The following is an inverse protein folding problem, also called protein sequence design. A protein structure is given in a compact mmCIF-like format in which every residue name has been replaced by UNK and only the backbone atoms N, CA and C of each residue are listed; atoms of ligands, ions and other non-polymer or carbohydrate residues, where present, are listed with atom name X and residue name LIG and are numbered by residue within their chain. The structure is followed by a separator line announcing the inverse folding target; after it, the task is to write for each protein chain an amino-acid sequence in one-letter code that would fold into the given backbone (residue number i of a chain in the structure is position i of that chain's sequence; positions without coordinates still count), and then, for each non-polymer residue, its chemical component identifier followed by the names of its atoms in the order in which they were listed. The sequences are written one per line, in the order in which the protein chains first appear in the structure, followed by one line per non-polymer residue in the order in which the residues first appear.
data_IF_006875638188
#
_entry.id   IF_006875638188
#
_cell.length_a   1.000
_cell.length_b   1.000
_cell.length_c   1.000
_cell.angle_alpha   90.00
_cell.angle_beta   90.00
_cell.angle_gamma   90.00
#
_symmetry.space_group_name_H-M   'P 1'
#
loop_
_entity.id
_entity.type
_entity.pdbx_description
1 polymer ?
#
# COMPACT_ATOMS: atom_id res chain seq x y z
N UNK A 1 22.10 17.01 59.62
CA UNK A 1 20.62 16.90 59.21
C UNK A 1 20.43 17.29 58.23
N UNK A 2 20.53 16.78 56.51
CA UNK A 2 20.21 16.91 55.54
C UNK A 2 18.82 15.77 55.28
N UNK A 3 17.96 17.08 55.15
CA UNK A 3 16.58 16.07 54.52
C UNK A 3 16.65 15.99 53.21
N UNK A 4 16.81 14.85 52.98
CA UNK A 4 16.59 14.19 51.15
C UNK A 4 15.17 14.41 51.30
N UNK A 5 14.31 15.19 49.65
CA UNK A 5 13.73 15.40 49.33
C UNK A 5 13.46 14.46 48.62
N UNK A 6 12.35 13.76 48.61
CA UNK A 6 12.09 12.82 47.31
C UNK A 6 11.88 13.83 46.15
N UNK A 7 12.36 13.19 45.25
CA UNK A 7 11.94 13.48 43.82
C UNK A 7 10.83 13.12 42.94
N UNK A 8 9.83 13.51 43.28
CA UNK A 8 8.24 13.41 42.24
C UNK A 8 8.62 13.43 41.34
N UNK A 9 8.92 12.19 40.80
CA UNK A 9 8.37 12.07 39.03
C UNK A 9 7.17 12.78 38.72
N UNK A 10 7.23 13.58 38.30
CA UNK A 10 6.29 14.08 37.32
C UNK A 10 6.36 13.76 36.04
N UNK A 11 5.91 12.31 35.71
CA UNK A 11 5.66 11.60 34.48
C UNK A 11 4.79 12.42 34.39
N UNK A 12 4.52 13.74 33.37
CA UNK A 12 3.67 14.78 32.35
C UNK A 12 2.94 13.71 31.64
N UNK A 13 1.98 13.13 31.96
CA UNK A 13 0.99 12.75 30.63
C UNK A 13 0.96 13.43 29.47
N UNK A 14 2.38 13.75 29.17
CA UNK A 14 1.67 14.41 27.41
C UNK A 14 0.62 13.88 27.20
N UNK A 15 -0.48 14.59 26.90
CA UNK A 15 -1.43 14.32 26.17
C UNK A 15 -1.34 13.88 24.88
N UNK A 16 -1.53 12.63 24.65
CA UNK A 16 -0.78 11.95 23.07
C UNK A 16 -2.27 12.83 22.71
N UNK A 17 -1.56 13.18 21.65
CA UNK A 17 -3.16 14.25 20.51
C UNK A 17 -3.00 12.81 19.24
N UNK A 18 -4.41 12.09 19.58
CA UNK A 18 -4.45 10.98 18.97
C UNK A 18 -5.14 11.76 17.62
N UNK A 19 -4.08 11.01 16.78
CA UNK A 19 -4.85 11.51 14.92
C UNK A 19 -5.72 10.24 14.89
N UNK A 20 -6.09 10.66 13.73
CA UNK A 20 -7.51 9.68 12.73
C UNK A 20 -7.04 9.90 11.43
N UNK A 21 -7.76 8.62 11.04
CA UNK A 21 -7.61 8.76 9.26
C UNK A 21 -9.49 9.44 9.29
N UNK A 22 -9.14 9.81 8.22
CA UNK A 22 -10.52 10.50 7.48
C UNK A 22 -10.85 10.62 6.15
N UNK A 23 -11.79 10.46 5.60
CA UNK A 23 -11.95 10.76 4.23
C UNK A 23 -11.19 9.23 3.02
N UNK A 24 -11.16 8.18 3.35
CA UNK A 24 -10.38 7.14 2.71
C UNK A 24 -10.83 7.35 1.38
N UNK A 25 -10.77 7.42 0.61
CA UNK A 25 -11.26 7.07 -0.97
C UNK A 25 -10.13 6.44 -1.94
N UNK A 26 -10.72 6.16 -2.72
CA UNK A 26 -10.04 4.96 -3.95
C UNK A 26 -10.61 5.54 -5.18
N UNK A 27 -9.60 5.15 -6.39
CA UNK A 27 -9.82 5.61 -7.46
C UNK A 27 -8.89 4.35 -8.24
N UNK A 28 -9.85 3.95 -9.41
CA UNK A 28 -8.87 3.28 -10.24
C UNK A 28 -9.39 3.64 -11.37
N UNK A 29 -8.20 2.79 -12.79
CA UNK A 29 -8.05 3.02 -14.00
C UNK A 29 -9.99 2.29 -14.48
N UNK A 30 -10.10 2.24 -15.77
CA UNK A 30 -11.24 2.13 -16.33
C UNK A 30 -11.48 0.72 -16.94
N UNK A 31 -9.94 0.25 -17.15
CA UNK A 31 -10.35 -1.55 -17.40
C UNK A 31 -10.15 -1.86 -16.97
N UNK A 32 -11.27 -2.72 -16.49
CA UNK A 32 -11.87 -4.16 -15.49
C UNK A 32 -11.54 -4.99 -16.30
N UNK A 33 -10.54 -5.71 -15.44
CA UNK A 33 -10.45 -7.28 -16.28
C UNK A 33 -10.03 -8.51 -15.47
N UNK A 34 -10.73 -9.51 -16.22
CA UNK A 34 -11.05 -10.63 -15.40
C UNK A 34 -9.96 -11.53 -15.42
N UNK A 35 -9.52 -12.55 -14.22
CA UNK A 35 -8.20 -13.24 -14.45
C UNK A 35 -8.33 -14.06 -15.33
N UNK A 36 -9.33 -15.01 -16.46
CA UNK A 36 -9.21 -15.76 -17.24
C UNK A 36 -8.67 -15.50 -18.45
N UNK A 37 -9.21 -13.29 -18.58
CA UNK A 37 -8.76 -12.97 -19.63
C UNK A 37 -7.26 -12.27 -19.86
N UNK A 38 -6.63 -12.64 -18.43
CA UNK A 38 -4.93 -12.01 -18.19
C UNK A 38 -4.42 -13.62 -18.60
N UNK A 39 -5.01 -14.98 -17.86
CA UNK A 39 -4.12 -16.06 -18.22
C UNK A 39 -4.48 -16.39 -20.25
N UNK A 40 -5.87 -15.94 -20.37
CA UNK A 40 -5.64 -16.32 -22.25
C UNK A 40 -4.78 -15.41 -22.77
N UNK A 41 -4.24 -14.04 -22.35
CA UNK A 41 -3.53 -13.09 -22.98
C UNK A 41 -2.11 -13.43 -22.45
N UNK A 42 -1.25 -14.42 -21.01
CA UNK A 42 -0.02 -14.73 -20.99
C UNK A 42 -0.16 -15.88 -22.21
N UNK A 43 -1.34 -16.83 -22.44
CA UNK A 43 -0.82 -18.12 -23.40
C UNK A 43 -0.25 -17.29 -24.89
N UNK A 44 -1.36 -16.55 -25.24
CA UNK A 44 -0.74 -15.94 -26.48
C UNK A 44 0.62 -15.26 -26.51
N UNK A 45 0.79 -14.32 -25.39
CA UNK A 45 2.60 -14.03 -25.44
C UNK A 45 3.44 -15.53 -25.20
N UNK A 46 3.68 -16.51 -24.28
CA UNK A 46 4.29 -17.05 -23.95
C UNK A 46 4.06 -18.62 -24.40
N UNK A 47 3.08 -18.89 -25.48
CA UNK A 47 2.81 -20.32 -25.50
C UNK A 47 3.76 -20.87 -26.50
N UNK A 48 4.84 -20.35 -27.25
CA UNK A 48 5.74 -21.14 -28.07
C UNK A 48 6.98 -21.62 -26.64
N UNK A 49 6.88 -20.99 -25.34
CA UNK A 49 8.10 -20.76 -24.48
C UNK A 49 7.28 -22.46 -23.60
N UNK A 50 8.57 -23.86 -24.19
CA UNK A 50 8.63 -25.11 -23.51
C UNK A 50 7.82 -25.18 -22.08
N UNK A 51 8.13 -24.27 -21.02
CA UNK A 51 7.51 -24.16 -19.88
C UNK A 51 6.64 -23.93 -19.18
N UNK A 52 6.14 -22.71 -20.18
CA UNK A 52 4.62 -22.26 -19.79
C UNK A 52 3.78 -22.52 -19.54
N UNK A 53 3.39 -23.65 -19.64
CA UNK A 53 2.49 -24.89 -19.38
C UNK A 53 2.19 -25.34 -17.59
N UNK A 54 3.34 -25.43 -17.31
CA UNK A 54 3.89 -25.67 -15.84
C UNK A 54 3.49 -24.21 -14.90
N UNK A 55 3.91 -23.30 -15.90
CA UNK A 55 3.73 -21.86 -14.97
C UNK A 55 2.52 -21.40 -15.29
N UNK A 56 1.22 -21.92 -15.73
CA UNK A 56 0.15 -20.91 -16.10
C UNK A 56 -0.48 -21.25 -15.14
N UNK A 57 -0.41 -22.39 -14.38
CA UNK A 57 -1.15 -22.84 -12.81
C UNK A 57 -0.69 -21.29 -11.41
N UNK A 58 -0.20 -20.56 -11.98
CA UNK A 58 -0.10 -19.27 -11.33
C UNK A 58 -1.27 -18.24 -11.32
N UNK A 59 -1.97 -17.97 -12.90
CA UNK A 59 -2.96 -17.61 -12.46
C UNK A 59 -4.25 -18.39 -11.91
N UNK A 60 -4.36 -19.15 -11.80
CA UNK A 60 -5.29 -19.82 -11.22
C UNK A 60 -5.17 -20.06 -9.53
N UNK A 61 -3.94 -19.87 -9.15
CA UNK A 61 -3.28 -19.75 -7.68
C UNK A 61 -3.27 -18.66 -7.09
N UNK A 62 -3.46 -17.71 -8.14
CA UNK A 62 -3.30 -16.00 -7.67
C UNK A 62 -3.86 -15.62 -6.44
N UNK A 63 -5.18 -16.52 -6.36
CA UNK A 63 -6.53 -15.73 -5.76
C UNK A 63 -7.02 -14.96 -6.44
N UNK A 64 -6.53 -14.07 -6.95
CA UNK A 64 -7.47 -12.99 -8.19
C UNK A 64 -8.06 -13.38 -9.27
N UNK A 65 -9.36 -12.36 -8.58
CA UNK A 65 -10.61 -12.65 -10.07
C UNK A 65 -10.56 -11.82 -11.00
N UNK A 66 -10.69 -10.04 -10.17
CA UNK A 66 -10.59 -9.46 -10.76
C UNK A 66 -9.48 -8.48 -10.67
N UNK A 67 -8.97 -7.30 -11.30
CA UNK A 67 -8.29 -6.31 -11.64
C UNK A 67 -8.96 -4.91 -12.15
N UNK A 68 -8.16 -3.97 -12.27
CA UNK A 68 -7.90 -2.91 -12.95
C UNK A 68 -6.69 -2.72 -13.35
N UNK A 69 -6.54 -2.39 -14.94
CA UNK A 69 -5.61 -1.97 -15.43
C UNK A 69 -5.35 -0.52 -16.04
N UNK A 70 -4.54 -0.22 -16.64
CA UNK A 70 -4.06 1.26 -17.14
C UNK A 70 -4.58 1.33 -18.27
N UNK A 71 -4.32 0.33 -19.10
CA UNK A 71 -4.34 -0.07 -20.68
C UNK A 71 -5.35 -1.14 -20.76
N UNK A 72 -5.89 -1.29 -21.85
CA UNK A 72 -6.36 -2.82 -22.40
C UNK A 72 -5.14 -3.98 -22.49
N UNK A 73 -5.91 -4.94 -22.81
CA UNK A 73 -5.01 -6.10 -23.26
C UNK A 73 -4.29 -6.01 -23.71
N UNK A 74 -4.95 -5.35 -25.25
CA UNK A 74 -4.39 -5.67 -26.54
C UNK A 74 -2.71 -4.89 -26.00
N UNK A 75 -2.74 -3.55 -25.46
CA UNK A 75 -1.60 -2.84 -25.45
C UNK A 75 -0.48 -4.00 -24.87
N UNK A 76 -1.08 -4.71 -23.57
CA UNK A 76 0.27 -5.53 -23.04
C UNK A 76 0.74 -6.72 -23.87
N UNK A 77 0.12 -6.97 -25.42
CA UNK A 77 1.03 -7.87 -26.15
C UNK A 77 2.48 -7.47 -27.10
N UNK A 78 2.31 -6.06 -26.63
CA UNK A 78 3.45 -5.18 -27.30
C UNK A 78 4.81 -5.14 -26.64
N UNK A 79 5.85 -4.44 -27.17
CA UNK A 79 6.91 -3.80 -26.53
C UNK A 79 6.55 -2.80 -26.58
N UNK A 80 7.24 -1.97 -24.87
CA UNK A 80 6.90 -0.40 -24.66
C UNK A 80 8.57 -0.21 -24.31
N UNK A 81 9.27 0.86 -24.54
CA UNK A 81 10.10 1.29 -24.04
C UNK A 81 10.04 1.99 -22.23
N UNK A 82 10.71 2.75 -21.82
CA UNK A 82 10.87 3.12 -20.83
C UNK A 82 10.12 4.46 -20.57
N UNK A 83 10.11 5.50 -21.73
CA UNK A 83 9.62 6.57 -21.79
C UNK A 83 8.27 6.62 -21.71
N UNK A 84 7.75 6.06 -22.85
CA UNK A 84 6.14 5.32 -23.04
C UNK A 84 5.45 4.88 -21.58
N UNK A 85 5.83 3.89 -21.15
CA UNK A 85 5.36 3.42 -19.71
C UNK A 85 5.58 4.49 -18.64
N UNK A 86 6.34 5.58 -18.65
CA UNK A 86 6.85 5.95 -17.60
C UNK A 86 5.15 7.64 -18.61
N UNK A 87 5.64 7.62 -19.34
CA UNK A 87 4.27 8.79 -19.66
C UNK A 87 3.11 8.02 -19.25
N UNK A 88 3.11 6.97 -19.22
CA UNK A 88 1.49 6.74 -19.09
C UNK A 88 1.31 6.56 -17.74
N UNK A 89 2.27 6.22 -16.70
CA UNK A 89 2.43 6.09 -15.53
C UNK A 89 1.71 7.99 -14.58
N UNK A 90 2.92 8.91 -15.35
CA UNK A 90 2.42 9.96 -14.97
C UNK A 90 1.27 10.79 -15.31
N UNK A 91 0.69 10.21 -16.58
CA UNK A 91 -0.91 10.62 -17.06
C UNK A 91 -1.96 9.88 -16.16
N UNK A 92 -2.06 9.18 -16.30
CA UNK A 92 -2.99 7.94 -15.20
C UNK A 92 -2.78 8.26 -13.18
N UNK A 93 -1.37 8.61 -12.79
CA UNK A 93 -1.71 8.82 -11.76
C UNK A 93 -1.85 9.65 -11.43
N UNK A 94 -1.38 11.51 -12.21
CA UNK A 94 -2.32 12.21 -11.79
C UNK A 94 -4.07 12.65 -12.11
N UNK A 95 -4.48 11.65 -13.17
CA UNK A 95 -5.94 11.63 -13.35
C UNK A 95 -6.54 11.03 -11.80
N UNK A 96 -5.98 9.58 -11.41
CA UNK A 96 -6.58 8.69 -10.63
C UNK A 96 -6.16 9.73 -8.99
N UNK A 97 -4.96 10.18 -8.80
CA UNK A 97 -4.79 11.01 -7.60
C UNK A 97 -5.91 12.06 -7.47
N UNK A 98 -6.48 12.70 -8.61
CA UNK A 98 -7.27 14.07 -8.33
C UNK A 98 -8.55 13.58 -8.44
N UNK A 99 -9.11 12.21 -8.37
CA UNK A 99 -10.18 11.47 -8.51
C UNK A 99 -10.54 11.13 -6.99
N UNK A 100 -9.26 10.56 -6.76
CA UNK A 100 -9.51 10.06 -5.14
C UNK A 100 -9.26 10.98 -3.92
N UNK A 101 -8.58 12.16 -4.25
CA UNK A 101 -8.46 13.55 -3.19
C UNK A 101 -9.37 14.16 -3.45
N UNK A 102 -10.08 14.32 -4.62
CA UNK A 102 -11.54 15.30 -4.26
C UNK A 102 -12.38 14.33 -3.75
N UNK A 103 -12.67 13.16 -3.86
CA UNK A 103 -13.29 12.22 -3.13
C UNK A 103 -12.99 12.41 -1.67
N UNK A 104 -11.65 12.59 -1.04
CA UNK A 104 -11.10 13.01 0.13
C UNK A 104 -11.49 14.16 0.75
N UNK A 105 -11.54 15.18 0.21
CA UNK A 105 -11.89 16.39 0.54
C UNK A 105 -13.95 16.03 1.08
N UNK A 106 -14.32 15.89 -0.19
CA UNK A 106 -15.65 15.60 -0.13
C UNK A 106 -15.94 15.06 1.54
N UNK A 107 -15.94 13.42 1.73
CA UNK A 107 -15.84 13.07 2.55
C UNK A 107 -15.26 13.40 4.00
N UNK A 108 -14.56 13.70 4.16
CA UNK A 108 -13.40 14.21 5.11
C UNK A 108 -13.95 16.00 5.87
N UNK A 109 -14.85 16.32 4.82
CA UNK A 109 -15.26 18.10 5.11
C UNK A 109 -14.04 19.10 5.45
N UNK A 110 -12.63 18.69 4.54
CA UNK A 110 -11.59 19.13 4.91
C UNK A 110 -11.72 20.10 3.46
N UNK A 111 -10.93 21.53 3.91
CA UNK A 111 -10.96 21.80 2.30
C UNK A 111 -8.84 22.00 2.33
N UNK A 112 -8.88 22.22 0.91
CA UNK A 112 -7.37 22.05 0.62
C UNK A 112 -6.42 23.18 1.47
N UNK A 113 -7.35 24.35 1.32
CA UNK A 113 -6.64 25.27 1.91
C UNK A 113 -5.94 24.79 3.52
N UNK A 114 -6.59 24.15 4.12
CA UNK A 114 -6.25 23.79 6.05
C UNK A 114 -5.06 22.59 5.72
N UNK A 115 -4.84 22.76 4.32
CA UNK A 115 -3.95 21.08 4.55
C UNK A 115 -2.20 21.51 4.57
N UNK A 116 -1.77 21.26 5.90
CA UNK A 116 -0.21 21.60 6.11
C UNK A 116 1.05 20.64 5.83
N UNK A 117 0.34 19.66 5.01
CA UNK A 117 1.22 18.62 4.52
C UNK A 117 0.97 17.70 3.21
N UNK A 118 1.00 17.38 2.77
CA UNK A 118 1.16 16.09 1.24
C UNK A 118 1.90 15.33 1.64
N UNK A 119 1.91 13.75 1.82
CA UNK A 119 2.90 12.85 1.25
C UNK A 119 2.10 11.56 0.18
N UNK A 120 3.20 12.07 -0.58
CA UNK A 120 3.05 11.46 -1.97
C UNK A 120 4.01 9.61 -1.90
N UNK A 121 3.21 8.59 -1.91
CA UNK A 121 3.73 7.19 -2.03
C UNK A 121 3.48 6.59 -3.46
N UNK A 122 4.34 6.47 -4.61
CA UNK A 122 4.71 5.57 -5.29
C UNK A 122 5.92 4.74 -5.34
N UNK A 123 5.57 3.89 -6.06
CA UNK A 123 6.66 3.10 -6.39
C UNK A 123 6.73 2.39 -8.06
N UNK A 124 6.25 2.77 -8.66
CA UNK A 124 5.63 1.86 -9.73
C UNK A 124 6.16 3.12 -11.36
N UNK A 125 6.76 4.66 -10.90
CA UNK A 125 7.25 5.21 -11.95
C UNK A 125 7.83 6.42 -11.45
N UNK A 126 8.50 7.13 -12.19
CA UNK A 126 9.44 8.88 -11.55
C UNK A 126 8.86 10.09 -12.38
N UNK A 127 8.90 11.13 -11.87
CA UNK A 127 8.51 12.29 -12.06
C UNK A 127 9.60 13.15 -11.42
N UNK A 128 10.10 14.27 -12.35
CA UNK A 128 10.61 15.40 -11.88
C UNK A 128 10.29 16.56 -12.42
N UNK A 129 9.23 17.53 -12.25
CA UNK A 129 9.10 17.74 -10.58
C UNK A 129 8.22 16.45 -10.81
N UNK A 130 8.32 16.17 -8.83
CA UNK A 130 7.50 15.26 -8.61
C UNK A 130 6.12 15.35 -8.57
N UNK A 131 4.56 13.93 -8.67
CA UNK A 131 3.32 14.11 -8.95
C UNK A 131 2.75 14.68 -7.59
N UNK A 132 3.26 15.26 -6.96
CA UNK A 132 2.85 16.14 -5.54
C UNK A 132 2.93 17.50 -6.35
N UNK A 133 4.00 17.47 -7.01
CA UNK A 133 3.87 19.16 -7.40
C UNK A 133 2.59 19.32 -8.40
N UNK A 134 2.31 18.35 -9.60
CA UNK A 134 1.10 18.40 -10.48
C UNK A 134 -0.37 18.70 -9.32
N UNK A 135 -0.02 17.44 -8.16
CA UNK A 135 -1.17 18.00 -7.34
C UNK A 135 -1.87 19.04 -6.49
N UNK A 136 -0.32 19.52 -6.46
CA UNK A 136 -0.40 20.94 -6.25
C UNK A 136 -1.04 21.93 -6.60
N UNK A 137 -0.90 22.00 -7.77
CA UNK A 137 -1.67 22.79 -9.23
C UNK A 137 -2.99 22.30 -9.47
N UNK A 138 -3.65 21.20 -8.96
CA UNK A 138 -4.84 20.88 -9.28
C UNK A 138 -5.78 21.62 -8.23
N UNK A 139 -5.04 21.60 -7.05
CA UNK A 139 -6.37 22.25 -5.71
C UNK A 139 -5.50 23.24 -5.43
N UNK A 140 -6.53 24.34 -4.57
CA UNK A 140 -6.39 25.10 -3.61
C UNK A 140 -5.33 25.09 -2.40
N UNK A 141 -4.07 24.47 -2.37
CA UNK A 141 -3.42 24.68 -1.54
C UNK A 141 -2.47 25.59 -0.89
N UNK A 142 -2.23 26.12 0.33
CA UNK A 142 -1.53 26.53 0.85
C UNK A 142 -0.25 26.90 0.11
N UNK A 143 0.45 27.88 -0.08
CA UNK A 143 1.68 27.58 -1.25
C UNK A 143 3.29 27.63 0.07
N UNK A 144 2.88 27.26 1.41
CA UNK A 144 3.50 26.82 2.26
C UNK A 144 3.07 25.49 3.27
N UNK A 145 2.43 24.62 2.14
CA UNK A 145 2.14 23.10 2.66
C UNK A 145 3.47 22.67 1.61
N UNK A 146 3.66 21.90 3.42
CA UNK A 146 5.04 20.49 3.45
C UNK A 146 4.85 19.54 2.24
N UNK A 147 5.45 19.60 1.21
CA UNK A 147 5.26 18.43 0.28
C UNK A 147 6.48 17.10 0.37
N UNK A 148 6.18 15.72 0.47
CA UNK A 148 6.78 14.57 0.97
C UNK A 148 7.01 13.44 0.14
N UNK A 149 7.37 13.42 -1.02
CA UNK A 149 7.07 12.44 -1.82
C UNK A 149 8.21 11.41 -1.72
N UNK A 150 7.69 10.06 -1.61
CA UNK A 150 8.50 9.01 -0.75
C UNK A 150 8.27 7.79 -2.19
N UNK A 151 9.23 7.60 -3.08
CA UNK A 151 9.49 6.31 -3.70
C UNK A 151 10.16 5.59 -3.47
N UNK A 152 10.03 4.48 -3.82
CA UNK A 152 10.80 2.69 -3.02
C UNK A 152 10.05 1.95 -2.00
N UNK A 153 9.31 2.51 -1.26
CA UNK A 153 8.86 1.90 -0.14
C UNK A 153 7.87 0.56 -0.76
N UNK A 154 7.18 0.63 -1.90
CA UNK A 154 6.83 -0.36 -2.69
C UNK A 154 5.37 -0.94 -1.68
N UNK A 155 5.22 -2.13 -1.53
CA UNK A 155 3.79 -2.55 -0.64
C UNK A 155 3.93 -2.06 0.94
N UNK A 156 5.38 -1.80 1.40
CA UNK A 156 4.86 -1.19 2.78
C UNK A 156 4.50 0.23 2.98
N UNK A 157 4.70 0.71 1.61
CA UNK A 157 4.54 2.35 1.62
C UNK A 157 3.29 2.52 2.10
N UNK A 158 1.77 2.01 1.89
CA UNK A 158 0.62 2.34 2.65
C UNK A 158 0.94 2.34 4.10
N UNK A 159 1.68 1.68 4.70
CA UNK A 159 1.87 1.53 6.56
C UNK A 159 3.02 2.49 6.87
N UNK A 160 3.84 2.83 5.52
CA UNK A 160 5.12 3.93 6.34
C UNK A 160 5.00 5.08 5.97
N UNK A 161 3.59 5.50 4.79
CA UNK A 161 3.15 6.82 4.71
C UNK A 161 2.62 7.25 5.60
N UNK A 162 1.71 6.26 5.90
CA UNK A 162 0.51 6.55 7.09
C UNK A 162 1.32 7.13 8.52
N UNK A 163 2.15 5.91 8.78
CA UNK A 163 3.36 6.29 9.95
C UNK A 163 4.17 7.91 9.66
N UNK A 164 4.94 8.03 8.28
CA UNK A 164 5.02 9.54 8.28
C UNK A 164 4.23 10.88 8.51
N UNK A 165 2.85 10.18 7.75
CA UNK A 165 1.98 11.76 7.69
C UNK A 165 1.85 11.93 9.27
N UNK A 166 1.38 10.63 10.75
CA UNK A 166 1.24 10.79 11.87
C UNK A 166 2.19 11.55 12.51
N UNK A 167 3.67 11.23 12.14
CA UNK A 167 4.82 12.02 12.33
C UNK A 167 4.80 13.58 12.31
N UNK A 168 4.13 14.20 10.83
CA UNK A 168 4.28 15.39 10.36
C UNK A 168 2.93 16.06 11.23
N UNK A 169 2.08 15.23 10.91
CA UNK A 169 0.85 16.16 11.89
C UNK A 169 1.11 16.11 13.77
N UNK A 170 2.18 15.40 14.51
CA UNK A 170 2.53 15.53 15.44
C UNK A 170 2.93 16.75 15.67
N UNK A 171 3.99 17.08 14.59
CA UNK A 171 4.90 17.97 14.61
C UNK A 171 4.38 19.65 13.93
N UNK A 172 3.18 19.83 13.23
CA UNK A 172 2.90 20.86 12.40
C UNK A 172 1.70 21.47 13.11
N UNK A 173 0.97 20.05 13.50
CA UNK A 173 -0.60 20.27 14.09
C UNK A 173 -1.65 21.05 12.99
N UNK A 174 -1.82 20.56 11.52
CA UNK A 174 -2.59 20.60 10.48
C UNK A 174 -2.62 19.14 9.99
N UNK A 175 -4.13 19.18 9.65
CA UNK A 175 -4.29 18.01 8.65
C UNK A 175 -2.88 17.65 7.45
N UNK A 176 -2.81 16.24 7.22
CA UNK A 176 -1.47 15.83 6.19
C UNK A 176 -2.94 15.13 5.34
N UNK A 177 -2.59 15.54 3.84
CA UNK A 177 -3.30 14.69 3.17
C UNK A 177 -2.30 13.26 2.50
N UNK A 178 -2.61 12.25 2.98
CA UNK A 178 -1.46 11.22 2.16
C UNK A 178 -2.09 10.57 0.71
N UNK A 179 -1.43 10.47 0.11
CA UNK A 179 -1.66 10.22 -1.17
C UNK A 179 -0.70 8.75 -1.81
N UNK A 180 -1.50 7.74 -1.83
CA UNK A 180 -0.56 6.70 -2.78
C UNK A 180 -1.24 6.22 -4.16
N UNK A 181 -0.42 5.71 -4.85
CA UNK A 181 -1.12 5.96 -6.38
C UNK A 181 0.34 4.48 -6.39
N UNK A 182 -0.30 3.60 -7.51
CA UNK A 182 0.48 2.49 -7.75
C UNK A 182 -0.15 1.93 -9.21
N UNK A 183 0.37 1.87 -10.13
CA UNK A 183 0.65 1.66 -11.92
C UNK A 183 1.14 -0.27 -11.99
N UNK A 184 1.21 -0.97 -11.38
CA UNK A 184 1.81 -2.45 -11.34
C UNK A 184 1.85 -2.49 -12.59
N UNK A 185 0.95 -2.80 -13.42
CA UNK A 185 0.20 -3.43 -14.98
C UNK A 185 1.55 -2.87 -15.51
N UNK A 186 1.93 -1.08 -15.49
CA UNK A 186 2.80 -0.81 -16.42
C UNK A 186 4.30 -1.76 -16.46
N UNK A 187 4.36 -2.36 -15.31
CA UNK A 187 5.42 -3.06 -14.99
C UNK A 187 6.55 -4.41 -16.01
N UNK A 188 4.85 -4.99 -16.41
CA UNK A 188 4.60 -6.22 -17.40
C UNK A 188 5.32 -6.15 -18.80
N UNK A 189 6.20 -6.84 -18.73
CA UNK A 189 7.25 -7.04 -20.06
C UNK A 189 7.16 -8.01 -21.09
N UNK A 190 6.27 -8.36 -22.09
CA UNK A 190 5.97 -9.19 -22.75
C UNK A 190 6.91 -10.15 -23.68
N UNK A 191 8.12 -9.70 -23.84
CA UNK A 191 9.56 -10.39 -23.98
C UNK A 191 10.07 -10.94 -23.24
N UNK A 192 9.91 -10.37 -21.70
CA UNK A 192 10.39 -11.20 -21.34
C UNK A 192 10.02 -12.50 -20.20
N UNK A 193 10.35 -13.53 -20.10
CA UNK A 193 10.11 -15.02 -20.04
C UNK A 193 10.73 -15.09 -18.87
N UNK A 194 10.05 -14.91 -17.72
CA UNK A 194 10.91 -15.26 -16.03
C UNK A 194 9.76 -15.57 -15.53
N UNK A 195 9.63 -16.24 -14.47
CA UNK A 195 8.97 -16.72 -13.24
C UNK A 195 8.38 -15.57 -12.49
N UNK A 196 9.41 -14.82 -12.33
CA UNK A 196 8.79 -13.08 -11.75
C UNK A 196 8.11 -12.17 -12.56
N UNK A 197 8.17 -12.36 -13.50
CA UNK A 197 7.10 -11.44 -14.90
C UNK A 197 6.14 -12.37 -14.84
N UNK A 198 5.80 -13.66 -14.76
CA UNK A 198 4.79 -14.48 -15.22
C UNK A 198 3.97 -14.11 -13.90
N UNK A 199 4.47 -14.68 -13.02
CA UNK A 199 3.83 -14.13 -11.12
C UNK A 199 3.20 -12.90 -11.32
N UNK A 200 4.13 -11.57 -11.62
CA UNK A 200 3.65 -10.16 -11.33
C UNK A 200 2.64 -10.14 -12.16
N UNK A 201 2.62 -10.82 -13.37
CA UNK A 201 1.13 -10.45 -14.60
C UNK A 201 0.28 -11.44 -13.85
N UNK A 202 0.49 -12.05 -12.78
CA UNK A 202 -0.66 -12.83 -12.29
C UNK A 202 -1.48 -11.98 -11.19
N UNK A 203 -0.80 -11.37 -10.85
CA UNK A 203 -0.80 -10.73 -9.54
C UNK A 203 -1.18 -9.25 -9.43
N UNK A 204 -0.29 -8.27 -10.16
CA UNK A 204 -0.60 -6.77 -9.85
C UNK A 204 -2.32 -6.47 -10.74
N UNK A 205 -2.39 -5.58 -9.84
CA UNK A 205 -3.08 -4.32 -10.34
C UNK A 205 -3.25 -2.88 -10.36
N UNK A 206 -3.87 -1.94 -10.53
CA UNK A 206 -3.84 -0.25 -10.35
C UNK A 206 -4.61 0.28 -10.01
N UNK A 207 -4.07 1.43 -9.10
CA UNK A 207 -5.31 2.42 -8.48
C UNK A 207 -4.38 3.16 -7.77
N UNK A 208 -5.29 4.24 -7.38
CA UNK A 208 -5.15 5.22 -6.11
C UNK A 208 -5.35 5.18 -5.00
N UNK A 209 -5.75 5.46 -3.75
CA UNK A 209 -6.05 5.87 -2.49
C UNK A 209 -5.57 6.63 -2.10
N UNK A 210 -6.24 8.30 -0.92
CA UNK A 210 -6.23 9.11 -0.89
C UNK A 210 -6.84 9.50 0.86
N UNK A 211 -6.63 9.97 1.63
CA UNK A 211 -6.81 9.95 3.05
C UNK A 211 -6.32 11.06 3.78
N UNK A 212 -6.82 11.71 4.83
CA UNK A 212 -6.03 12.97 5.66
C UNK A 212 -5.99 12.47 6.90
N UNK A 213 -4.56 12.33 7.39
CA UNK A 213 -4.67 12.07 8.95
C UNK A 213 -4.64 13.70 9.68
N UNK A 214 -5.55 13.71 10.83
CA UNK A 214 -6.40 14.97 11.52
C UNK A 214 -6.04 14.08 13.09
N UNK A 215 -7.06 15.45 13.84
CA UNK A 215 -6.87 15.02 15.24
C UNK A 215 -8.38 14.19 15.47
N UNK A 216 -9.26 13.94 14.81
CA UNK A 216 -11.05 13.92 14.90
C UNK A 216 -11.42 12.95 13.84
N UNK A 217 -11.81 11.67 14.26
CA UNK A 217 -12.37 10.50 13.05
C UNK A 217 -12.23 9.16 14.15
N UNK A 218 -13.22 8.05 13.76
CA UNK A 218 -13.47 7.44 14.11
C UNK A 218 -12.22 5.89 13.64
N UNK A 219 -11.11 6.17 12.86
CA UNK A 219 -10.47 5.35 12.80
C UNK A 219 -9.17 5.82 13.39
N UNK A 220 -8.60 6.02 14.76
CA UNK A 220 -7.57 6.34 15.60
C UNK A 220 -6.54 5.48 15.46
N UNK A 221 -5.54 6.48 15.06
CA UNK A 221 -3.58 5.76 15.23
C UNK A 221 -3.36 5.54 16.59
N UNK A 222 -3.06 4.71 16.81
CA UNK A 222 -2.06 4.42 18.34
C UNK A 222 -1.21 4.42 18.75
N UNK A 223 -0.16 3.45 17.69
CA UNK A 223 1.02 3.14 17.57
C UNK A 223 1.42 2.56 16.24
N UNK A 224 2.93 3.02 16.06
CA UNK A 224 3.63 2.83 15.39
C UNK A 224 4.84 2.49 15.05
N UNK A 225 5.39 1.40 14.12
CA UNK A 225 6.76 0.53 14.62
C UNK A 225 7.25 -0.09 13.09
N UNK A 226 8.27 0.41 13.27
CA UNK A 226 9.05 -0.34 11.38
C UNK A 226 10.23 -1.18 12.20
N UNK A 227 10.02 -2.36 10.97
CA UNK A 227 11.50 -2.71 11.51
C UNK A 227 11.90 -3.12 9.82
N UNK A 228 13.23 -3.24 9.80
CA UNK A 228 13.79 -3.45 8.43
C UNK A 228 14.88 -4.84 8.82
N UNK A 229 14.70 -5.93 8.15
CA UNK A 229 15.77 -6.60 8.65
C UNK A 229 16.80 -6.38 7.49
N UNK A 230 18.71 -6.47 8.52
CA UNK A 230 19.32 -6.86 7.82
C UNK A 230 19.73 -8.14 6.30
N UNK A 231 20.44 -8.09 5.35
CA UNK A 231 20.95 -9.09 4.49
C UNK A 231 19.43 -9.27 3.76
N UNK A 232 18.46 -8.01 3.46
CA UNK A 232 17.37 -8.89 2.66
C UNK A 232 17.39 -7.93 1.71
N UNK A 233 18.22 -7.56 1.42
CA UNK A 233 17.75 -6.06 0.07
C UNK A 233 17.33 -6.90 -1.34
N UNK A 234 18.10 -8.01 -1.54
CA UNK A 234 17.47 -9.08 -2.56
C UNK A 234 16.25 -9.94 -2.72
N UNK A 235 15.34 -9.52 -1.38
CA UNK A 235 14.04 -10.41 -0.85
C UNK A 235 12.92 -10.13 -2.29
N UNK A 236 12.57 -8.13 -1.82
CA UNK A 236 11.59 -7.80 -2.97
C UNK A 236 12.54 -6.12 -3.72
N UNK A 237 12.01 -5.78 -4.92
CA UNK A 237 11.83 -4.55 -5.36
C UNK A 237 12.09 -4.88 -6.48
N UNK A 238 12.66 -3.43 -7.21
CA UNK A 238 12.58 -3.50 -8.72
C UNK A 238 13.94 -3.32 -9.14
N UNK A 239 14.32 -3.96 -10.52
CA UNK A 239 15.75 -3.61 -10.66
C UNK A 239 15.63 -3.08 -12.24
N UNK A 240 16.10 -1.61 -12.24
CA UNK A 240 16.05 -0.26 -13.15
C UNK A 240 16.84 -1.44 -14.58
N UNK A 241 15.83 -1.49 -15.51
CA UNK A 241 16.58 -1.77 -17.11
C UNK A 241 15.98 -0.57 -18.20
N UNK A 242 16.77 -0.90 -19.29
CA UNK A 242 16.80 0.06 -20.15
C UNK A 242 15.39 0.38 -20.83
N UNK A 243 14.05 -0.64 -20.27
CA UNK A 243 12.96 -0.35 -20.61
C UNK A 243 11.73 -0.63 -19.80
N UNK A 244 12.43 -0.44 -18.58
CA UNK A 244 11.34 -0.06 -17.45
C UNK A 244 11.75 -0.82 -16.20
N UNK A 245 11.35 -0.96 -15.30
CA UNK A 245 11.22 -1.13 -13.98
C UNK A 245 10.95 -3.39 -14.45
N UNK A 246 12.12 -3.64 -13.58
CA UNK A 246 12.03 -5.25 -13.76
C UNK A 246 11.46 -5.47 -12.22
N UNK A 247 10.84 -6.80 -11.78
CA UNK A 247 9.96 -7.10 -10.79
C UNK A 247 10.88 -8.15 -10.06
N UNK A 248 11.72 -7.84 -8.67
CA UNK A 248 12.52 -8.77 -7.71
C UNK A 248 11.81 -9.42 -6.78
N UNK A 249 11.27 -10.60 -6.56
CA UNK A 249 10.28 -11.20 -6.02
C UNK A 249 11.52 -12.83 -5.73
N UNK A 250 11.75 -12.68 -4.63
CA UNK A 250 12.15 -13.68 -4.35
C UNK A 250 11.06 -15.19 -3.33
N UNK A 251 11.30 -16.40 -4.15
CA UNK A 251 10.61 -17.46 -3.63
C UNK A 251 10.53 -17.61 -1.96
N UNK A 252 11.72 -17.33 -1.27
CA UNK A 252 11.63 -17.34 0.17
C UNK A 252 11.04 -16.93 0.97
N UNK A 253 10.72 -15.85 0.51
CA UNK A 253 9.52 -14.45 1.26
C UNK A 253 8.72 -14.95 1.90
N UNK A 254 7.67 -16.17 1.80
CA UNK A 254 6.59 -16.69 2.44
C UNK A 254 7.18 -17.06 3.48
N UNK A 255 8.41 -18.10 3.40
CA UNK A 255 9.24 -18.54 4.66
C UNK A 255 9.32 -17.22 5.31
N UNK A 256 10.35 -17.13 4.56
CA UNK A 256 11.14 -15.87 5.40
C UNK A 256 9.92 -15.28 6.43
N UNK A 257 8.62 -14.67 6.14
CA UNK A 257 7.53 -13.71 6.71
C UNK A 257 7.03 -14.84 7.97
N UNK A 258 6.96 -16.17 7.30
CA UNK A 258 6.31 -16.81 9.05
C UNK A 258 7.53 -17.08 9.95
N UNK A 259 8.70 -17.03 9.72
CA UNK A 259 10.05 -17.51 10.59
C UNK A 259 9.78 -16.27 11.22
N UNK A 260 10.27 -15.34 10.60
CA UNK A 260 10.82 -13.62 10.83
C UNK A 260 9.42 -12.38 11.48
N UNK A 261 8.60 -12.52 10.92
CA UNK A 261 7.44 -11.44 11.38
C UNK A 261 6.69 -11.69 12.63
N UNK A 262 6.87 -13.10 13.34
CA UNK A 262 6.08 -13.22 14.38
C UNK A 262 7.16 -12.41 15.77
N UNK A 263 8.32 -12.75 15.73
CA UNK A 263 9.46 -11.75 16.67
C UNK A 263 9.12 -10.38 16.94
N UNK A 264 8.71 -9.63 15.64
CA UNK A 264 8.79 -8.23 15.09
C UNK A 264 6.99 -7.89 15.98
N UNK A 265 6.23 -8.89 15.14
CA UNK A 265 4.86 -8.53 15.76
C UNK A 265 4.38 -9.00 17.68
N UNK A 266 5.74 -9.24 17.99
CA UNK A 266 5.78 -9.32 19.75
C UNK A 266 6.49 -8.63 20.15
N UNK A 267 7.02 -7.79 19.65
CA UNK A 267 7.53 -6.58 19.80
C UNK A 267 6.99 -5.33 19.65
N UNK A 268 5.92 -5.60 19.28
CA UNK A 268 4.63 -4.32 19.22
C UNK A 268 4.19 -3.77 20.32
N UNK A 269 3.33 -2.39 20.59
CA UNK A 269 3.50 -2.60 21.90
C UNK A 269 2.02 -2.71 22.16
N UNK A 270 1.31 -2.45 21.53
CA UNK A 270 -0.18 -3.18 21.77
C UNK A 270 -0.30 -4.71 21.77
N UNK A 271 -1.31 -5.21 22.81
CA UNK A 271 -1.59 -6.76 23.02
C UNK A 271 -3.52 -6.74 22.50
N UNK A 272 -4.24 -7.58 22.96
CA UNK A 272 -5.37 -7.42 23.08
C UNK A 272 -6.25 -6.84 21.70
N UNK A 273 -5.65 -7.50 20.57
CA UNK A 273 -5.93 -7.46 18.96
C UNK A 273 -6.88 -8.01 18.96
N UNK A 274 -7.99 -6.60 18.42
CA UNK A 274 -9.45 -7.89 17.89
C UNK A 274 -9.11 -8.11 16.42
N UNK A 275 -7.81 -8.16 16.11
CA UNK A 275 -7.86 -8.42 14.65
C UNK A 275 -6.59 -7.75 13.75
N UNK A 276 -6.42 -7.92 12.22
CA UNK A 276 -5.68 -7.29 11.67
C UNK A 276 -5.99 -7.26 10.24
N UNK A 277 -5.10 -5.69 10.21
CA UNK A 277 -5.40 -5.08 8.23
C UNK A 277 -4.49 -5.17 7.35
N UNK A 278 -4.27 -6.26 7.10
CA UNK A 278 -2.44 -7.18 6.45
C UNK A 278 -2.90 -6.69 4.83
N UNK A 279 -1.77 -6.67 4.16
CA UNK A 279 -1.72 -6.65 2.70
C UNK A 279 -1.87 -7.46 1.77
N UNK A 280 -2.82 -7.66 0.92
CA UNK A 280 -2.79 -8.45 0.02
C UNK A 280 -1.86 -8.48 -0.73
N UNK A 281 -0.76 -9.04 -0.98
CA UNK A 281 0.29 -9.24 -1.27
C UNK A 281 0.70 -10.36 -2.48
N UNK A 282 -0.77 -11.51 -1.79
CA UNK A 282 -0.83 -12.97 -2.90
C UNK A 282 -1.50 -13.82 -1.67
N UNK A 283 -1.60 -14.88 -2.55
CA UNK A 283 -1.96 -16.18 -1.31
C UNK A 283 -1.02 -16.96 -1.06
N UNK A 284 -0.08 -17.21 -0.86
CA UNK A 284 0.69 -17.65 -0.80
C UNK A 284 1.49 -16.55 1.02
N UNK A 285 1.06 -15.27 0.37
CA UNK A 285 1.29 -14.17 1.55
C UNK A 285 0.30 -14.50 2.83
N UNK A 286 -0.77 -14.43 2.63
CA UNK A 286 -2.03 -14.63 2.72
C UNK A 286 -2.24 -16.19 4.15
N UNK A 287 -1.87 -17.15 3.35
CA UNK A 287 -1.70 -18.42 3.49
C UNK A 287 -0.34 -18.04 5.23
N UNK A 288 0.35 -17.64 4.91
CA UNK A 288 1.50 -16.94 5.39
C UNK A 288 1.24 -16.88 6.86
N UNK A 289 0.30 -15.49 6.71
CA UNK A 289 -0.29 -14.64 7.63
C UNK A 289 -1.39 -15.66 8.46
N UNK A 290 -2.14 -16.32 7.61
CA UNK A 290 -3.26 -17.43 8.94
C UNK A 290 -2.37 -18.62 9.44
N UNK A 291 -1.26 -18.97 9.20
CA UNK A 291 -0.62 -19.31 10.17
C UNK A 291 0.36 -18.52 10.86
N UNK A 292 0.68 -17.67 10.94
CA UNK A 292 1.07 -16.64 12.03
C UNK A 292 0.26 -16.76 12.63
N UNK A 293 -1.36 -16.27 12.70
CA UNK A 293 -1.97 -15.36 13.57
C UNK A 293 -3.36 -16.46 13.08
N UNK A 294 -2.74 -17.51 13.61
CA UNK A 294 -4.19 -18.67 13.64
C UNK A 294 -5.36 -19.14 13.00
N UNK A 295 -5.55 -18.50 11.94
CA UNK A 295 -6.50 -18.29 10.86
C UNK A 295 -7.26 -17.38 11.40
N UNK A 296 -7.26 -15.86 12.05
CA UNK A 296 -7.62 -14.87 12.13
C UNK A 296 -9.16 -14.52 11.10
N UNK A 297 -9.82 -14.43 11.58
CA UNK A 297 -11.21 -14.20 10.82
C UNK A 297 -11.15 -12.93 9.45
N UNK A 298 -10.77 -11.93 10.39
CA UNK A 298 -10.24 -10.66 9.81
C UNK A 298 -9.29 -10.52 8.38
N UNK A 299 -8.84 -11.73 8.44
CA UNK A 299 -7.47 -12.32 7.13
C UNK A 299 -8.28 -12.35 5.81
N UNK A 300 -9.77 -12.72 5.71
CA UNK A 300 -10.33 -12.85 5.19
C UNK A 300 -10.70 -11.94 4.20
N UNK A 301 -10.80 -10.58 4.98
CA UNK A 301 -10.92 -9.07 4.24
C UNK A 301 -9.30 -8.96 3.54
N UNK A 302 -8.53 -9.35 3.78
CA UNK A 302 -6.95 -9.34 2.77
C UNK A 302 -7.06 -10.46 1.53
N UNK A 303 -7.78 -11.02 1.65
CA UNK A 303 -8.26 -12.23 0.53
C UNK A 303 -9.17 -11.75 -0.29
N UNK A 304 -10.29 -10.99 0.04
CA UNK A 304 -11.17 -10.61 -0.66
C UNK A 304 -10.99 -9.26 -1.37
N UNK A 305 -9.76 -8.48 -0.77
CA UNK A 305 -9.16 -7.16 -2.13
C UNK A 305 -8.87 -8.13 -2.64
N UNK A 306 -7.56 -8.91 -2.29
CA UNK A 306 -6.71 -9.68 -3.77
C UNK A 306 -7.31 -10.49 -4.68
N UNK A 307 -9.06 -10.92 -4.42
CA UNK A 307 -9.41 -11.31 -5.27
C UNK A 307 -9.89 -10.39 -6.03
N UNK A 308 -10.56 -9.10 -5.59
CA UNK A 308 -11.63 -7.91 -6.46
C UNK A 308 -10.39 -7.19 -6.85
N UNK A 309 -9.25 -6.85 -6.61
CA UNK A 309 -8.48 -5.43 -6.73
C UNK A 309 -7.20 -6.63 -7.38
N UNK A 310 -6.87 -7.56 -7.24
CA UNK A 310 -4.91 -7.60 -7.15
C UNK A 310 -3.97 -7.27 -6.04
N UNK A 311 -2.93 -7.28 -6.37
CA UNK A 311 -1.87 -6.75 -5.70
C UNK A 311 -2.02 -5.02 -6.07
N UNK A 312 -2.26 -4.45 -5.61
CA UNK A 312 -1.92 -2.69 -5.70
C UNK A 312 -1.02 -2.28 -5.32
N UNK A 313 0.01 -2.86 -4.69
CA UNK A 313 1.07 -2.43 -4.34
C UNK A 313 0.96 -1.58 -2.91
N UNK A 314 1.26 -0.38 -2.57
CA UNK A 314 0.98 0.32 -1.08
C UNK A 314 -0.20 0.60 -0.97
N UNK A 315 -1.23 0.69 -2.03
CA UNK A 315 -2.65 0.90 -2.01
C UNK A 315 -3.45 -0.28 -1.35
N UNK A 316 -3.07 -1.25 -1.70
CA UNK A 316 -3.57 -2.72 -1.36
C UNK A 316 -4.13 -2.95 -0.03
N UNK A 317 -2.94 -2.62 1.15
CA UNK A 317 -3.52 -2.79 2.69
C UNK A 317 -4.68 -1.69 3.00
N UNK A 318 -4.08 -0.52 2.20
CA UNK A 318 -5.45 0.54 2.97
C UNK A 318 -6.82 0.15 2.01
N UNK A 319 -6.61 -0.55 1.10
CA UNK A 319 -7.94 -1.14 0.83
C UNK A 319 -8.80 -1.87 1.34
N UNK A 320 -7.78 -2.42 2.24
CA UNK A 320 -7.98 -3.93 3.18
C UNK A 320 -8.77 -3.12 4.40
N UNK A 321 -8.26 -1.88 4.70
CA UNK A 321 -9.04 -0.58 5.78
C UNK A 321 -9.96 -0.29 5.86
N UNK A 322 -9.97 0.22 4.51
CA UNK A 322 -11.47 1.03 3.50
C UNK A 322 -12.54 -0.26 4.05
N UNK A 323 -12.45 -1.47 3.39
CA UNK A 323 -13.18 -2.32 3.80
C UNK A 323 -13.19 -2.55 4.85
N UNK A 324 -12.72 -2.96 6.10
CA UNK A 324 -13.03 -2.80 7.35
C UNK A 324 -13.91 -2.17 7.78
N UNK A 325 -13.70 -0.36 7.77
CA UNK A 325 -13.98 0.40 7.87
C UNK A 325 -16.04 0.64 7.74
N UNK A 326 -15.49 0.35 5.91
CA UNK A 326 -17.45 -0.07 5.53
C UNK A 326 -17.90 -1.02 6.60
N UNK A 327 -17.53 -2.05 6.58
CA UNK A 327 -18.29 -3.51 7.36
C UNK A 327 -18.42 -3.23 8.87
N UNK A 328 -18.32 -1.52 9.08
CA UNK A 328 -18.07 -1.10 10.62
C UNK A 328 -17.56 -2.04 11.65
N UNK A 329 -16.26 -2.53 11.58
CA UNK A 329 -15.77 -3.53 11.99
C UNK A 329 -15.31 -2.53 13.65
N UNK A 330 -15.54 -2.74 14.65
CA UNK A 330 -15.37 -2.12 15.89
C UNK A 330 -13.63 -3.23 16.83
N UNK A 331 -13.28 -2.39 17.31
CA UNK A 331 -11.74 -3.00 18.08
C UNK A 331 -10.48 -1.92 17.98
N UNK A 332 -10.02 -2.87 18.19
CA UNK A 332 -8.07 -2.52 18.15
C UNK A 332 -7.75 -3.79 17.04
N UNK A 333 -6.84 -3.30 16.08
CA UNK A 333 -6.08 -3.99 14.76
C UNK A 333 -5.12 -3.56 14.58
N UNK A 334 -4.51 -4.64 14.05
CA UNK A 334 -2.81 -4.47 13.46
C UNK A 334 -2.75 -3.97 12.42
N UNK A 335 -2.51 -2.82 12.07
CA UNK A 335 -2.25 -2.92 10.19
C UNK A 335 -0.86 -3.28 10.14
N UNK A 336 -0.77 -4.08 9.09
CA UNK A 336 1.07 -4.47 8.83
C UNK A 336 0.47 -4.25 6.94
N UNK A 337 2.30 -4.31 6.55
CA UNK A 337 2.44 -4.32 5.23
C UNK A 337 3.93 -5.06 5.20
N UNK A 338 4.32 -5.59 4.01
CA UNK A 338 5.64 -6.00 4.36
C UNK A 338 6.19 -5.21 2.63
N UNK A 339 7.49 -4.99 2.74
CA UNK A 339 8.15 -3.91 1.28
C UNK A 339 9.17 -4.26 0.95
N UNK A 340 9.88 -3.53 -0.01
CA UNK A 340 11.78 -3.39 -0.12
C UNK A 340 12.33 -3.07 0.95
N UNK A 341 13.76 -3.60 1.43
CA UNK A 341 14.57 -2.88 2.26
C UNK A 341 14.91 -4.33 3.13
N UNK A 342 14.49 -5.73 3.53
CA UNK A 342 13.07 -5.77 3.53
C UNK A 342 12.13 -5.59 4.71
N UNK A 343 11.09 -4.88 4.65
CA UNK A 343 10.58 -3.82 5.70
C UNK A 343 9.44 -4.12 5.78
N UNK A 344 9.08 -4.38 7.26
CA UNK A 344 7.76 -4.31 7.57
C UNK A 344 7.44 -3.15 8.58
N UNK A 345 6.29 -2.23 8.01
CA UNK A 345 5.24 -1.36 8.56
C UNK A 345 4.35 -1.71 9.27
N UNK A 346 3.89 -1.28 11.40
CA UNK A 346 2.95 -1.78 11.19
C UNK A 346 2.62 -0.32 12.17
N UNK A 347 1.07 -0.47 12.59
CA UNK A 347 0.76 0.84 13.31
C UNK A 347 -0.70 0.17 13.79
N UNK A 348 -1.26 0.45 14.81
CA UNK A 348 -2.17 0.04 15.47
C UNK A 348 -3.04 1.00 15.95
N UNK A 349 -4.69 0.31 15.10
CA UNK A 349 -5.43 1.17 14.86
C UNK A 349 -6.77 1.07 15.60
N UNK A 350 -7.78 1.68 16.22
CA UNK A 350 -8.41 1.91 16.40
C UNK A 350 -10.20 2.34 15.66
N UNK A 351 -10.46 1.52 15.38
CA UNK A 351 -12.14 1.29 14.55
C UNK A 351 -13.11 1.67 15.06
N UNK A 352 -13.70 2.67 15.52
CA UNK A 352 -15.13 2.94 16.16
C UNK A 352 -16.11 2.75 15.27
N UNK A 353 -17.04 2.20 15.48
CA UNK A 353 -18.72 2.19 14.67
C UNK A 353 -19.16 3.70 14.95
N UNK A 354 -19.24 3.81 14.04
CA UNK A 354 -20.61 5.18 14.47
C UNK A 354 -21.98 4.82 14.87
N UNK A 355 -22.06 5.20 16.15
CA UNK A 355 -23.46 5.33 17.45
C UNK A 355 -24.84 5.24 15.70
#
# INVERSE_FOLDING_TARGET
LSKVLPFINCFKYQLITMTSIVGLSSAFPKYKVFQDDVKALGRKIFSSKTNFKKMEKVYDNSGVKVRYLTNDLNWYMNEHNWSERNFLFKKNAIHLLKKSISQTFEKSNTRPEDIGGIVLINSTGISTPTIDAEIFNLFNFNNQVLRLPFFGYGCSGGVLGLNRAVEIYKNIKKPVLVCNVELCSLTFRPQIFSKENIVSSSLFGDGSISYIVTERGNCKILNSMEHTWKDSLNLMGWGVEDDGLSVIFDKIIPEFITKKLPQVVNKFPLKDLDGYVLHSGGMKIIDAYKKIFNNDPTIEVSQKILSEYGNVSSVSVLLVLKEMIKKKSNGIFLMSALGPGFTAGMTGLKICSDD
#
